data_IF_128154369069
#
_entry.id   IF_128154369069
#
_cell.length_a   1.000
_cell.length_b   1.000
_cell.length_c   1.000
_cell.angle_alpha   90.00
_cell.angle_beta   90.00
_cell.angle_gamma   90.00
#
_symmetry.space_group_name_H-M   'P 1'
#
loop_
_entity.id
_entity.type
_entity.pdbx_description
1 polymer ?
#
# COMPACT_ATOMS: atom_id res chain seq x y z
N UNK A 1 -17.29 -39.00 32.08
CA UNK A 1 -18.35 -37.41 32.10
C UNK A 1 -18.44 -37.05 33.21
N UNK A 2 -17.84 -35.90 33.66
CA UNK A 2 -18.53 -34.87 34.50
C UNK A 2 -19.94 -34.01 34.42
N UNK A 3 -20.65 -34.32 35.25
CA UNK A 3 -21.98 -33.46 34.79
C UNK A 3 -21.88 -32.03 34.85
N UNK A 4 -22.19 -31.64 33.73
CA UNK A 4 -22.34 -30.04 33.75
C UNK A 4 -23.23 -29.52 34.92
N UNK A 5 -22.11 -29.00 35.75
CA UNK A 5 -22.94 -27.76 37.01
C UNK A 5 -24.52 -27.44 36.69
N UNK A 6 -25.45 -27.81 37.10
CA UNK A 6 -26.86 -27.66 36.65
C UNK A 6 -27.29 -26.24 36.98
N UNK A 7 -26.53 -25.39 38.12
CA UNK A 7 -26.42 -23.33 38.39
C UNK A 7 -25.65 -23.22 38.32
N UNK A 8 -25.07 -22.13 37.84
CA UNK A 8 -23.96 -21.14 37.79
C UNK A 8 -24.11 -19.92 38.12
N UNK A 9 -22.71 -19.16 38.89
CA UNK A 9 -23.19 -17.62 38.83
C UNK A 9 -22.79 -17.25 36.87
N UNK A 10 -22.97 -15.73 36.91
CA UNK A 10 -23.49 -15.22 36.17
C UNK A 10 -21.95 -14.99 34.86
N UNK A 11 -20.41 -14.95 36.10
CA UNK A 11 -19.45 -15.15 35.18
C UNK A 11 -19.38 -16.45 34.99
N UNK A 12 -19.31 -17.25 35.21
CA UNK A 12 -19.74 -18.67 34.79
C UNK A 12 -20.26 -19.31 33.72
N UNK A 13 -21.68 -19.01 33.91
CA UNK A 13 -22.37 -18.66 32.69
C UNK A 13 -21.96 -18.10 31.66
N UNK A 14 -21.42 -16.80 31.72
CA UNK A 14 -20.90 -16.16 30.70
C UNK A 14 -19.90 -16.82 29.73
N UNK A 15 -18.63 -17.26 30.46
CA UNK A 15 -17.76 -18.50 29.79
C UNK A 15 -18.51 -19.63 29.18
N UNK A 16 -19.64 -20.21 29.91
CA UNK A 16 -19.92 -21.63 28.98
C UNK A 16 -20.92 -21.36 27.74
N UNK A 17 -21.12 -19.93 27.69
CA UNK A 17 -21.97 -19.41 26.30
C UNK A 17 -21.38 -18.73 25.72
N UNK A 18 -19.91 -18.37 25.65
CA UNK A 18 -18.82 -17.55 25.24
C UNK A 18 -19.31 -16.11 24.83
N UNK A 19 -19.67 -15.58 26.02
CA UNK A 19 -20.08 -14.28 25.82
C UNK A 19 -19.29 -13.48 26.57
N UNK A 20 -19.46 -11.58 27.02
CA UNK A 20 -18.98 -11.32 27.91
C UNK A 20 -20.22 -10.97 29.08
N UNK A 21 -19.30 -10.87 30.18
CA UNK A 21 -20.62 -10.89 31.50
C UNK A 21 -21.11 -9.66 31.57
N UNK A 22 -20.81 -8.71 30.52
CA UNK A 22 -21.56 -7.33 30.29
C UNK A 22 -22.77 -7.63 29.15
N UNK A 23 -22.71 -8.25 28.41
CA UNK A 23 -23.69 -8.99 27.56
C UNK A 23 -24.82 -10.05 28.27
N UNK A 24 -24.03 -10.76 28.90
CA UNK A 24 -25.09 -11.61 30.12
C UNK A 24 -25.80 -10.93 30.76
N UNK A 25 -25.53 -9.29 31.20
CA UNK A 25 -26.15 -8.42 32.21
C UNK A 25 -27.48 -7.89 31.06
N UNK A 26 -27.00 -7.50 30.22
CA UNK A 26 -28.45 -7.56 29.06
C UNK A 26 -29.21 -8.16 29.05
N UNK A 27 -28.83 -9.90 28.78
CA UNK A 27 -29.71 -10.81 28.75
C UNK A 27 -30.62 -10.52 29.73
N UNK A 28 -30.39 -10.60 31.16
CA UNK A 28 -31.23 -10.71 32.32
C UNK A 28 -31.76 -9.49 32.16
N UNK A 29 -31.61 -8.40 31.92
CA UNK A 29 -32.52 -7.59 31.55
C UNK A 29 -33.53 -7.51 30.86
N UNK A 30 -33.40 -8.62 29.85
CA UNK A 30 -33.95 -8.31 28.68
C UNK A 30 -34.70 -10.11 29.06
N UNK A 31 -34.68 -10.75 30.27
CA UNK A 31 -35.54 -11.53 30.38
C UNK A 31 -34.92 -13.09 30.98
N UNK A 32 -33.84 -13.15 30.51
CA UNK A 32 -33.05 -14.40 31.29
C UNK A 32 -33.65 -14.98 31.98
N UNK A 33 -33.94 -15.93 32.42
CA UNK A 33 -34.40 -16.82 33.77
C UNK A 33 -33.10 -16.75 34.66
N UNK A 34 -33.22 -16.33 35.77
CA UNK A 34 -32.10 -16.51 37.34
C UNK A 34 -32.75 -16.73 38.49
N UNK A 35 -32.19 -17.78 38.76
CA UNK A 35 -32.45 -18.30 40.30
C UNK A 35 -33.16 -16.85 41.35
N UNK A 36 -33.57 -17.28 42.30
CA UNK A 36 -33.54 -16.26 43.87
C UNK A 36 -32.49 -15.64 44.26
N UNK A 37 -31.41 -16.48 43.81
CA UNK A 37 -29.97 -16.24 44.52
C UNK A 37 -28.61 -15.88 43.39
N UNK A 38 -29.27 -15.30 42.47
CA UNK A 38 -28.82 -14.85 41.45
C UNK A 38 -27.67 -15.77 40.59
N UNK A 39 -28.18 -16.95 40.19
CA UNK A 39 -27.59 -18.56 39.98
C UNK A 39 -28.47 -18.36 38.46
N UNK A 40 -27.75 -18.83 37.53
CA UNK A 40 -28.30 -19.53 36.48
C UNK A 40 -28.28 -20.80 35.57
N UNK A 41 -29.44 -21.48 35.75
CA UNK A 41 -29.43 -22.46 35.31
C UNK A 41 -29.08 -22.60 33.76
N UNK A 42 -28.32 -23.68 33.35
CA UNK A 42 -27.50 -23.66 32.05
C UNK A 42 -28.50 -24.05 31.12
N UNK A 43 -29.07 -24.88 31.33
CA UNK A 43 -29.84 -25.63 30.37
C UNK A 43 -31.01 -24.57 30.18
N UNK A 44 -31.58 -23.98 31.35
CA UNK A 44 -32.54 -23.05 30.74
C UNK A 44 -32.06 -21.79 30.20
N UNK A 45 -30.98 -20.91 30.54
CA UNK A 45 -30.60 -20.21 29.86
C UNK A 45 -29.74 -20.20 28.31
N UNK A 46 -29.52 -21.52 28.12
CA UNK A 46 -29.24 -21.67 26.73
C UNK A 46 -30.52 -22.20 25.93
N UNK A 47 -31.65 -22.37 26.38
CA UNK A 47 -32.96 -22.03 25.82
C UNK A 47 -33.24 -20.84 25.40
N UNK A 48 -33.15 -20.00 26.70
CA UNK A 48 -33.88 -18.81 26.14
C UNK A 48 -33.06 -17.99 25.07
N UNK A 49 -31.51 -18.24 25.27
CA UNK A 49 -30.41 -17.82 24.08
C UNK A 49 -30.96 -17.97 22.82
N UNK A 50 -30.77 -19.56 22.82
CA UNK A 50 -31.68 -19.73 21.47
C UNK A 50 -33.25 -19.07 20.88
N UNK A 51 -34.24 -19.11 21.88
CA UNK A 51 -35.27 -18.73 21.54
C UNK A 51 -35.21 -17.03 20.93
N UNK A 52 -34.18 -16.22 21.92
CA UNK A 52 -34.45 -14.74 22.00
C UNK A 52 -33.32 -13.77 21.39
N UNK A 53 -31.84 -14.75 20.55
CA UNK A 53 -30.70 -13.88 20.38
C UNK A 53 -30.81 -14.44 18.76
N UNK A 54 -31.03 -13.39 18.44
CA UNK A 54 -30.45 -13.91 16.32
C UNK A 54 -29.19 -13.94 16.87
N UNK A 55 -28.41 -14.51 15.90
CA UNK A 55 -27.08 -14.83 15.91
C UNK A 55 -26.43 -13.86 14.71
N UNK A 56 -27.19 -13.13 13.91
CA UNK A 56 -27.30 -12.51 12.85
C UNK A 56 -26.20 -11.49 13.48
N UNK A 57 -27.52 -10.42 14.44
CA UNK A 57 -27.43 -9.55 15.17
C UNK A 57 -26.02 -9.36 15.76
N UNK A 58 -25.72 -10.30 16.52
CA UNK A 58 -24.31 -10.23 17.28
C UNK A 58 -22.94 -10.24 16.40
N UNK A 59 -23.13 -10.81 15.34
CA UNK A 59 -22.17 -10.96 14.53
C UNK A 59 -21.88 -9.51 13.79
N UNK A 60 -22.77 -8.52 13.59
CA UNK A 60 -22.33 -7.20 13.76
C UNK A 60 -22.17 -5.85 14.41
N UNK A 61 -21.71 -6.70 15.56
CA UNK A 61 -21.04 -5.49 16.46
C UNK A 61 -20.18 -6.26 17.23
N UNK A 62 -19.94 -7.50 17.62
CA UNK A 62 -18.51 -7.80 17.65
C UNK A 62 -17.51 -8.03 17.45
N UNK A 63 -16.33 -7.66 18.34
CA UNK A 63 -14.86 -8.12 17.37
C UNK A 63 -14.66 -9.32 16.87
N UNK A 64 -13.58 -9.22 15.56
CA UNK A 64 -13.30 -10.13 14.79
C UNK A 64 -12.87 -11.45 15.00
N UNK A 65 -13.28 -12.28 15.84
CA UNK A 65 -12.70 -13.99 16.46
C UNK A 65 -13.14 -14.34 15.26
N UNK A 66 -12.19 -14.97 14.41
CA UNK A 66 -12.55 -15.97 12.88
C UNK A 66 -13.62 -17.45 13.57
N UNK A 67 -13.89 -17.67 12.69
CA UNK A 67 -15.09 -19.41 12.61
C UNK A 67 -13.85 -20.18 11.89
N UNK A 68 -13.52 -21.10 12.58
CA UNK A 68 -12.68 -22.35 12.09
C UNK A 68 -12.66 -22.88 10.32
N UNK A 69 -13.29 -22.61 9.84
CA UNK A 69 -14.47 -23.58 8.86
C UNK A 69 -14.86 -22.82 7.42
N UNK A 70 -14.36 -21.92 6.83
CA UNK A 70 -14.10 -21.14 5.69
C UNK A 70 -12.50 -21.05 5.40
N UNK A 71 -12.46 -21.56 4.21
CA UNK A 71 -11.27 -21.60 3.65
C UNK A 71 -11.18 -19.80 3.12
N UNK A 72 -10.73 -19.29 4.19
CA UNK A 72 -11.27 -17.57 3.84
C UNK A 72 -9.05 -17.55 3.36
N UNK A 73 -9.13 -16.65 1.59
CA UNK A 73 -7.70 -16.65 1.73
C UNK A 73 -7.02 -15.94 2.78
N UNK A 74 -5.82 -17.06 3.18
CA UNK A 74 -5.28 -16.38 4.53
C UNK A 74 -5.18 -14.76 4.97
N UNK A 75 -6.45 -14.44 5.50
CA UNK A 75 -5.92 -13.17 5.64
C UNK A 75 -4.45 -12.68 6.26
N UNK A 76 -4.07 -13.58 7.06
CA UNK A 76 -2.40 -12.99 7.78
C UNK A 76 -1.60 -12.74 6.39
N UNK A 77 -1.55 -13.99 4.99
CA UNK A 77 -0.84 -13.79 3.79
C UNK A 77 -1.37 -12.50 3.24
N UNK A 78 -2.68 -12.28 2.79
CA UNK A 78 -2.97 -10.67 2.38
C UNK A 78 -2.66 -9.95 2.92
N UNK A 79 -2.73 -9.72 3.93
CA UNK A 79 -2.09 -8.04 5.43
C UNK A 79 -0.81 -8.43 5.03
N UNK A 80 0.41 -9.55 5.34
CA UNK A 80 1.49 -9.47 4.77
C UNK A 80 2.05 -8.88 3.53
N UNK A 81 1.19 -9.49 2.71
CA UNK A 81 1.82 -8.60 1.36
C UNK A 81 1.01 -7.36 1.03
N UNK A 82 -0.17 -6.89 1.46
CA UNK A 82 -0.14 -5.51 1.39
C UNK A 82 1.09 -4.17 2.56
N UNK A 83 1.72 -5.13 3.28
CA UNK A 83 2.55 -4.80 4.46
C UNK A 83 3.33 -4.12 3.58
N UNK A 84 3.84 -5.42 2.62
CA UNK A 84 5.32 -5.20 2.05
C UNK A 84 5.45 -4.08 0.87
N UNK A 85 3.75 -4.37 -0.14
CA UNK A 85 3.80 -3.33 -0.53
C UNK A 85 3.47 -1.66 -0.32
N UNK A 86 3.19 -1.66 0.90
CA UNK A 86 3.22 -0.40 1.47
C UNK A 86 4.99 0.30 1.76
N UNK A 87 5.89 -0.65 2.31
CA UNK A 87 6.65 -0.30 2.88
C UNK A 87 7.80 -0.23 1.60
N UNK A 88 7.62 -1.12 0.67
CA UNK A 88 8.17 -0.93 -0.69
C UNK A 88 7.80 0.62 -0.92
N UNK A 89 6.60 1.12 -1.24
CA UNK A 89 6.03 2.38 -1.42
C UNK A 89 6.83 3.55 -0.55
N UNK A 90 6.74 3.52 0.69
CA UNK A 90 7.93 4.10 1.53
C UNK A 90 9.11 3.89 1.54
N UNK A 91 9.72 3.58 0.86
CA UNK A 91 11.30 2.97 0.39
C UNK A 91 11.09 4.13 -0.96
N UNK A 92 10.80 3.91 -1.89
CA UNK A 92 10.38 4.69 -3.31
C UNK A 92 10.27 5.98 -2.66
N UNK A 93 9.56 6.43 -1.80
CA UNK A 93 9.25 7.79 -1.60
C UNK A 93 10.41 8.77 -0.77
N UNK A 94 10.84 7.75 -0.07
CA UNK A 94 12.45 7.85 0.63
C UNK A 94 13.94 8.15 -0.32
N UNK A 95 13.64 7.67 -1.30
CA UNK A 95 14.85 7.65 -2.22
C UNK A 95 14.40 8.75 -3.01
N UNK A 96 13.36 9.20 -3.38
CA UNK A 96 12.91 10.35 -4.20
C UNK A 96 13.28 11.52 -2.78
N UNK A 97 12.59 11.60 -1.45
CA UNK A 97 12.95 12.43 -0.81
C UNK A 97 14.64 13.31 -0.82
N UNK A 98 15.42 11.55 -1.22
CA UNK A 98 17.00 11.84 -0.65
C UNK A 98 17.63 12.30 -1.99
N UNK A 99 16.40 12.61 -3.04
CA UNK A 99 17.37 12.38 -4.47
C UNK A 99 18.32 11.70 -4.70
N UNK A 100 17.44 9.93 -4.71
CA UNK A 100 18.50 8.71 -4.98
C UNK A 100 17.63 8.60 -6.44
N UNK A 101 16.31 8.63 -6.76
CA UNK A 101 15.85 8.72 -7.59
C UNK A 101 15.60 9.97 -8.97
N UNK A 102 15.77 9.37 -10.08
CA UNK A 102 15.52 10.55 -10.98
C UNK A 102 14.42 10.39 -12.00
N UNK A 103 13.53 11.42 -12.14
CA UNK A 103 12.37 11.33 -13.38
C UNK A 103 13.12 10.79 -14.51
N UNK A 104 13.23 9.46 -14.79
CA UNK A 104 14.38 9.41 -16.26
C UNK A 104 13.79 10.20 -17.02
N UNK A 105 12.14 10.36 -17.17
CA UNK A 105 11.67 10.97 -19.10
C UNK A 105 12.15 12.00 -18.84
N UNK A 106 12.01 13.40 -17.59
CA UNK A 106 12.26 14.19 -17.34
C UNK A 106 14.23 14.79 -17.72
N UNK A 107 14.86 13.69 -17.33
CA UNK A 107 16.60 13.80 -17.53
C UNK A 107 16.84 13.20 -18.87
N UNK A 108 15.70 12.25 -19.63
CA UNK A 108 16.02 12.27 -20.92
C UNK A 108 15.77 13.71 -21.83
N UNK A 109 14.52 14.14 -21.19
CA UNK A 109 14.32 15.76 -22.42
C UNK A 109 15.28 16.74 -21.84
N UNK A 110 15.48 16.88 -20.77
CA UNK A 110 16.96 17.77 -20.51
C UNK A 110 17.63 17.85 -21.67
N UNK A 111 18.38 16.77 -21.16
CA UNK A 111 19.33 16.20 -21.57
C UNK A 111 19.29 16.42 -23.41
N UNK A 112 18.09 15.82 -24.05
CA UNK A 112 17.88 16.08 -25.16
C UNK A 112 17.64 17.48 -25.49
N UNK A 113 17.31 18.40 -24.99
CA UNK A 113 17.28 19.88 -25.30
C UNK A 113 18.89 20.03 -25.06
N UNK A 114 19.60 20.12 -23.85
CA UNK A 114 20.77 20.40 -24.00
C UNK A 114 21.69 19.85 -25.34
N UNK A 115 21.39 18.77 -25.64
CA UNK A 115 22.57 18.63 -26.90
C UNK A 115 21.78 19.15 -28.01
N UNK A 116 20.85 19.35 -28.11
CA UNK A 116 20.09 19.76 -29.43
C UNK A 116 20.82 21.12 -29.73
N UNK A 117 20.95 21.83 -28.35
CA UNK A 117 21.10 23.24 -28.38
C UNK A 117 22.96 23.10 -28.54
N UNK A 118 23.65 22.37 -28.01
CA UNK A 118 25.11 22.35 -28.14
C UNK A 118 25.14 22.05 -29.59
N UNK A 119 24.70 20.74 -30.11
CA UNK A 119 24.43 21.00 -31.71
C UNK A 119 24.26 22.19 -32.53
N UNK A 120 23.66 22.90 -32.37
CA UNK A 120 22.78 24.34 -32.78
C UNK A 120 24.45 25.14 -32.46
N UNK A 121 24.74 25.11 -31.78
CA UNK A 121 26.16 26.29 -31.50
C UNK A 121 27.06 26.27 -32.25
N UNK A 122 27.26 24.82 -31.91
CA UNK A 122 28.45 24.00 -32.76
C UNK A 122 27.87 24.35 -34.61
N UNK A 123 27.08 24.06 -35.10
CA UNK A 123 27.14 24.05 -36.73
C UNK A 123 26.74 26.01 -37.02
N UNK A 124 26.92 26.62 -35.60
CA UNK A 124 27.11 27.82 -35.99
C UNK A 124 28.31 28.68 -35.98
N UNK A 125 29.19 27.66 -35.79
CA UNK A 125 30.61 28.60 -35.32
C UNK A 125 31.51 29.02 -36.51
N UNK A 126 31.51 28.19 -37.76
CA UNK A 126 31.79 28.42 -39.10
C UNK A 126 31.67 29.86 -39.60
N UNK A 127 29.80 30.15 -39.48
CA UNK A 127 29.63 31.45 -40.08
C UNK A 127 30.18 32.56 -39.03
N UNK A 128 30.14 32.36 -37.48
CA UNK A 128 30.71 33.38 -36.95
C UNK A 128 32.22 33.67 -36.76
N UNK A 129 32.92 32.48 -37.17
CA UNK A 129 34.52 32.43 -37.56
C UNK A 129 34.39 33.75 -38.96
N UNK A 130 33.84 33.56 -40.13
CA UNK A 130 33.42 34.31 -40.94
C UNK A 130 33.57 35.99 -40.48
N UNK A 131 32.21 36.17 -39.74
CA UNK A 131 32.11 37.66 -39.51
C UNK A 131 33.27 37.98 -38.52
N UNK A 132 33.97 37.10 -38.05
CA UNK A 132 35.26 37.94 -37.25
C UNK A 132 36.32 38.34 -37.58
N UNK A 133 36.99 36.57 -38.28
CA UNK A 133 37.97 36.76 -38.91
C UNK A 133 38.01 36.88 -40.38
N UNK A 134 38.00 37.85 -41.12
CA UNK A 134 37.25 38.34 -42.42
C UNK A 134 38.75 38.17 -43.68
N UNK A 135 39.47 37.37 -43.02
CA UNK A 135 40.78 36.95 -43.66
C UNK A 135 41.08 35.51 -44.63
N UNK A 136 39.63 34.74 -43.85
CA UNK A 136 39.04 33.52 -43.84
C UNK A 136 38.33 33.57 -45.17
N UNK A 137 38.77 32.11 -45.80
CA UNK A 137 38.13 31.92 -47.17
C UNK A 137 36.67 31.31 -47.25
N UNK A 138 36.40 31.34 -48.45
CA UNK A 138 35.29 30.41 -48.42
C UNK A 138 34.93 29.01 -48.07
N UNK A 139 36.31 28.58 -48.95
CA UNK A 139 36.66 26.83 -48.36
C UNK A 139 37.01 26.90 -46.96
N UNK A 140 38.13 27.63 -45.99
CA UNK A 140 38.34 27.61 -44.83
C UNK A 140 36.86 27.45 -44.12
N UNK A 141 36.25 28.07 -44.28
CA UNK A 141 34.69 28.22 -44.15
C UNK A 141 34.06 26.57 -44.03
N UNK A 142 34.03 26.46 -45.36
CA UNK A 142 33.41 25.17 -46.16
C UNK A 142 34.67 24.14 -44.93
N UNK A 143 35.92 23.73 -45.29
CA UNK A 143 36.56 23.20 -44.44
C UNK A 143 36.00 23.09 -42.92
N UNK A 144 35.97 24.07 -41.87
CA UNK A 144 35.42 24.14 -40.96
C UNK A 144 34.09 23.35 -40.26
N UNK A 145 33.15 23.63 -41.16
CA UNK A 145 31.44 23.17 -41.52
C UNK A 145 31.69 21.45 -41.74
N UNK A 146 32.55 20.71 -42.43
CA UNK A 146 32.70 19.71 -42.94
C UNK A 146 32.98 19.02 -41.95
N UNK A 147 34.36 19.44 -41.13
CA UNK A 147 35.01 18.43 -40.04
C UNK A 147 34.09 18.51 -38.60
N UNK A 148 32.96 19.79 -38.46
CA UNK A 148 32.41 19.60 -37.09
C UNK A 148 31.12 18.81 -37.49
N UNK A 149 30.94 19.03 -38.76
CA UNK A 149 29.59 17.96 -38.82
C UNK A 149 30.41 16.20 -38.58
N UNK A 150 31.43 15.93 -39.25
CA UNK A 150 32.13 14.49 -39.29
C UNK A 150 32.12 14.11 -37.70
N UNK A 151 32.30 15.43 -37.22
CA UNK A 151 33.00 15.39 -35.50
C UNK A 151 31.74 14.92 -34.79
N UNK A 152 30.49 15.71 -35.31
CA UNK A 152 29.24 15.00 -35.00
C UNK A 152 28.32 13.70 -35.28
N UNK A 153 29.24 13.35 -36.28
CA UNK A 153 28.49 12.50 -36.85
C UNK A 153 29.20 10.95 -35.90
N UNK A 154 30.35 11.04 -36.10
CA UNK A 154 31.11 10.11 -35.28
C UNK A 154 30.42 10.00 -34.08
N UNK A 155 30.09 11.13 -33.30
CA UNK A 155 29.88 11.06 -31.48
C UNK A 155 28.01 10.48 -31.87
N UNK A 156 27.52 10.45 -32.99
CA UNK A 156 26.09 9.67 -33.29
C UNK A 156 26.67 8.68 -33.53
N UNK A 157 27.53 7.95 -34.54
CA UNK A 157 27.70 6.47 -34.60
C UNK A 157 28.47 5.61 -33.10
N UNK A 158 28.98 6.23 -32.55
CA UNK A 158 29.57 5.44 -31.51
C UNK A 158 28.64 4.92 -30.23
N UNK A 159 27.03 4.24 -31.05
CA UNK A 159 25.92 3.57 -30.01
C UNK A 159 26.24 1.99 -29.96
#
# INVERSE_FOLDING_TARGET
>A
MIGEPKVVRKAAFAKLVNVSPGRVSQMIRAGLPVEPDGRIDVARGREWIRANVDPKRSAAQGDQTALPFAAQPDAASERTRLVREQADHAALKNALLRRELLPAGEVEREWADILRRVRSRLLAVPSRLRQVLPHLTAHDVATLDSELRLALEDLSNDR
#
